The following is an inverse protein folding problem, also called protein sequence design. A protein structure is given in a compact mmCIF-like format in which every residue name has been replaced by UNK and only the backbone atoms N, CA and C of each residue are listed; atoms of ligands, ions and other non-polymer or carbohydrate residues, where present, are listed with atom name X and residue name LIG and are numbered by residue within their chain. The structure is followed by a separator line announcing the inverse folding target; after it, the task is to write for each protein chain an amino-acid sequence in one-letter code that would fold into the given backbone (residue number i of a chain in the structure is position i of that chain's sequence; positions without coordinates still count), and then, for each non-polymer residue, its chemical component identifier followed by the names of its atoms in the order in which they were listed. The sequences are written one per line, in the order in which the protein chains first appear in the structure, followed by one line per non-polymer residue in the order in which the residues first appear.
data_IF_282813832427
#
_entry.id   IF_282813832427
#
_cell.length_a   1.000
_cell.length_b   1.000
_cell.length_c   1.000
_cell.angle_alpha   90.00
_cell.angle_beta   90.00
_cell.angle_gamma   90.00
#
_symmetry.space_group_name_H-M   'P 1'
#
loop_
_entity.id
_entity.type
_entity.pdbx_description
1 polymer ?
#
# COMPACT_ATOMS: atom_id res chain seq x y z
N UNK A 1 4.72 -10.15 -3.02
CA UNK A 1 4.43 -10.49 -4.13
C UNK A 1 3.89 -12.22 -4.52
N UNK A 2 3.33 -13.22 -3.62
CA UNK A 2 2.82 -14.32 -3.46
C UNK A 2 1.39 -14.20 -4.19
N UNK A 3 0.58 -13.45 -3.93
CA UNK A 3 -0.50 -13.53 -5.00
C UNK A 3 -0.76 -13.14 -5.97
N UNK A 4 0.50 -12.06 -6.79
CA UNK A 4 0.16 -11.91 -7.66
C UNK A 4 0.55 -12.64 -9.05
N UNK A 5 1.22 -13.76 -9.22
CA UNK A 5 1.74 -14.82 -9.98
C UNK A 5 0.01 -15.97 -9.87
N UNK A 6 -0.24 -16.04 -9.03
CA UNK A 6 -1.72 -16.93 -8.58
C UNK A 6 -2.33 -16.68 -9.72
N UNK A 7 -2.70 -15.91 -10.62
CA UNK A 7 -3.46 -15.50 -11.53
C UNK A 7 -4.90 -15.47 -10.75
N UNK A 8 -5.24 -14.80 -9.46
CA UNK A 8 -6.23 -14.67 -8.79
C UNK A 8 -7.27 -13.96 -9.78
N UNK A 9 -8.78 -13.85 -9.47
CA UNK A 9 -9.46 -13.01 -10.00
C UNK A 9 -9.19 -11.08 -9.32
N UNK A 10 -9.35 -10.14 -9.94
CA UNK A 10 -8.69 -8.80 -9.55
C UNK A 10 -9.62 -8.39 -7.86
N UNK A 11 -10.57 -9.05 -7.62
CA UNK A 11 -11.36 -8.67 -6.90
C UNK A 11 -10.84 -9.78 -5.10
N UNK A 12 -10.40 -10.85 -5.38
CA UNK A 12 -10.11 -11.63 -4.79
C UNK A 12 -8.15 -11.29 -4.17
N UNK A 13 -7.79 -10.66 -5.42
CA UNK A 13 -6.48 -10.72 -5.18
C UNK A 13 -6.40 -8.93 -4.30
N UNK A 14 -7.53 -8.50 -4.86
CA UNK A 14 -7.22 -6.83 -4.30
C UNK A 14 -7.74 -6.73 -2.53
N UNK A 15 -8.92 -7.69 -2.44
CA UNK A 15 -9.38 -8.30 -1.45
C UNK A 15 -8.36 -8.77 -0.11
N UNK A 16 -7.92 -9.44 -0.19
CA UNK A 16 -7.40 -10.44 0.16
C UNK A 16 -6.05 -10.04 0.91
N UNK A 17 -5.20 -8.63 -0.45
CA UNK A 17 -4.09 -8.01 0.00
C UNK A 17 -4.11 -7.07 0.87
N UNK A 18 -5.82 -6.51 0.42
CA UNK A 18 -6.37 -4.93 1.19
C UNK A 18 -6.63 -5.64 2.93
N UNK A 19 -6.99 -6.89 3.14
CA UNK A 19 -7.18 -7.59 4.65
C UNK A 19 -5.81 -7.86 4.98
N UNK A 20 -5.03 -8.35 4.47
CA UNK A 20 -3.93 -8.68 4.83
C UNK A 20 -3.27 -7.48 5.70
N UNK A 21 -2.77 -6.67 5.25
CA UNK A 21 -2.39 -5.30 5.45
C UNK A 21 -2.91 -4.19 6.49
N UNK A 22 -4.72 -4.33 6.59
CA UNK A 22 -5.86 -3.81 7.21
C UNK A 22 -5.18 -4.71 8.64
N UNK A 23 -5.33 -6.03 9.00
CA UNK A 23 -5.19 -7.03 10.37
C UNK A 23 -3.72 -6.78 10.90
N UNK A 24 -2.70 -6.83 9.97
CA UNK A 24 -1.45 -6.08 10.07
C UNK A 24 -1.41 -5.06 10.83
N UNK A 25 -1.59 -3.97 10.15
CA UNK A 25 -1.85 -2.23 10.72
C UNK A 25 -2.21 -2.52 12.23
N UNK A 26 -3.63 -2.88 12.23
CA UNK A 26 -4.09 -2.90 13.57
C UNK A 26 -3.50 -3.62 14.39
N UNK A 27 -2.66 -4.95 14.34
CA UNK A 27 -2.11 -5.44 15.11
C UNK A 27 -0.90 -4.42 15.51
N UNK A 28 -0.50 -3.75 14.98
CA UNK A 28 0.54 -2.70 14.91
C UNK A 28 0.30 -1.41 16.02
N UNK A 29 -0.89 -0.99 15.54
CA UNK A 29 -1.60 -0.02 16.00
C UNK A 29 -1.66 0.26 17.58
N UNK A 30 -1.64 -1.01 18.10
CA UNK A 30 -2.25 -1.24 19.55
C UNK A 30 -1.26 -0.73 20.64
N UNK A 31 0.04 -1.83 19.94
CA UNK A 31 1.21 -1.62 20.61
C UNK A 31 1.82 -0.29 20.07
N UNK A 32 1.72 -0.05 19.21
CA UNK A 32 2.34 2.09 18.52
C UNK A 32 1.93 2.76 19.91
N UNK A 33 0.14 2.67 20.08
CA UNK A 33 -0.17 3.78 20.93
C UNK A 33 -0.39 3.74 22.15
N UNK A 34 0.15 2.73 22.61
CA UNK A 34 0.83 2.19 24.12
C UNK A 34 2.02 3.07 24.36
N UNK A 35 3.04 2.86 23.75
CA UNK A 35 4.14 3.11 23.36
C UNK A 35 4.43 4.16 23.24
N UNK A 36 4.02 5.06 21.85
CA UNK A 36 4.11 6.01 21.46
C UNK A 36 3.31 7.32 22.09
N UNK A 37 4.31 8.79 22.02
CA UNK A 37 3.57 10.11 22.80
C UNK A 37 3.45 11.06 21.80
N UNK A 38 2.60 10.87 20.40
CA UNK A 38 2.49 11.77 19.49
C UNK A 38 2.31 13.14 19.43
N UNK A 39 3.08 13.74 19.34
CA UNK A 39 3.43 15.08 19.20
C UNK A 39 2.55 15.87 18.45
N UNK A 40 2.05 17.19 18.38
CA UNK A 40 0.75 17.87 17.86
C UNK A 40 0.75 17.65 16.48
N UNK A 41 2.09 17.49 15.53
CA UNK A 41 2.75 17.31 14.40
C UNK A 41 1.33 15.54 13.80
N UNK A 42 1.76 14.89 14.60
CA UNK A 42 0.84 13.61 14.07
C UNK A 42 -0.58 13.36 14.38
N UNK A 43 -0.92 14.40 15.39
CA UNK A 43 -1.98 14.67 15.84
C UNK A 43 -2.78 15.29 14.09
N UNK A 44 -2.04 16.19 13.85
CA UNK A 44 -3.04 16.56 12.93
C UNK A 44 -2.84 15.96 11.80
N UNK A 45 -1.61 15.50 11.58
CA UNK A 45 -1.18 14.33 10.54
C UNK A 45 -2.33 13.25 10.24
N UNK A 46 -2.98 12.66 11.62
CA UNK A 46 -4.26 11.89 11.94
C UNK A 46 -5.65 12.49 11.53
N UNK A 47 -5.49 13.64 12.36
CA UNK A 47 -6.83 14.42 11.80
C UNK A 47 -7.15 14.82 10.28
N UNK A 48 -6.03 14.51 9.20
CA UNK A 48 -5.94 14.88 8.05
C UNK A 48 -6.52 13.58 7.22
N UNK A 49 -5.81 12.02 7.93
CA UNK A 49 -5.85 11.04 7.28
C UNK A 49 -7.52 10.62 7.55
N UNK A 50 -8.00 11.00 8.79
CA UNK A 50 -9.12 10.64 8.87
C UNK A 50 -10.07 11.12 7.44
N UNK A 51 -9.81 12.32 6.46
CA UNK A 51 -10.56 12.67 5.76
C UNK A 51 -9.94 11.64 4.31
N UNK A 52 -8.50 12.01 4.54
CA UNK A 52 -7.88 11.52 3.37
C UNK A 52 -7.95 10.19 3.10
N UNK A 53 -8.23 9.25 4.08
CA UNK A 53 -8.41 7.91 3.72
C UNK A 53 -9.55 7.28 3.07
N UNK A 54 -10.72 7.41 3.47
CA UNK A 54 -11.81 7.30 2.83
C UNK A 54 -12.36 7.34 1.50
N UNK A 55 -11.76 9.46 1.35
CA UNK A 55 -11.81 9.78 -0.09
C UNK A 55 -10.61 8.73 -1.25
N UNK A 56 -9.85 8.46 -0.68
CA UNK A 56 -8.79 7.43 -1.67
C UNK A 56 -9.07 6.59 -1.96
N UNK A 57 -9.68 5.59 -0.83
CA UNK A 57 -9.93 3.97 -1.02
C UNK A 57 -11.84 4.40 -1.84
N UNK A 58 -12.41 5.20 -2.02
CA UNK A 58 -13.45 5.68 -2.52
C UNK A 58 -12.97 5.73 -4.45
N UNK A 59 -11.91 6.69 -4.50
CA UNK A 59 -11.36 6.68 -5.30
C UNK A 59 -10.41 5.70 -6.37
N UNK A 60 -9.81 4.71 -5.22
CA UNK A 60 -9.21 3.58 -5.71
C UNK A 60 -10.12 2.63 -6.15
N UNK A 61 -11.24 2.38 -5.87
CA UNK A 61 -12.17 1.41 -5.94
C UNK A 61 -13.22 1.68 -7.00
N UNK A 62 -13.44 3.00 -7.10
CA UNK A 62 -13.84 3.43 -8.67
C UNK A 62 -13.05 3.30 -9.44
N UNK A 63 -11.43 3.92 -9.73
CA UNK A 63 -10.22 3.23 -10.15
C UNK A 63 -10.71 1.94 -10.88
N UNK A 64 -10.39 0.98 -9.70
CA UNK A 64 -10.22 -0.25 -9.61
C UNK A 64 -11.15 -1.22 -11.00
N UNK A 65 -12.50 -0.38 -10.50
CA UNK A 65 -13.76 -0.80 -10.93
C UNK A 65 -13.52 -0.81 -12.92
N UNK A 66 -12.95 0.45 -12.93
CA UNK A 66 -12.69 0.77 -15.02
C UNK A 66 -11.41 -0.21 -15.24
N UNK A 67 -10.60 -0.61 -14.57
CA UNK A 67 -9.72 -1.53 -14.70
C UNK A 67 -10.01 -2.98 -15.03
N UNK A 68 -9.76 -3.52 -16.27
CA UNK A 68 -9.84 -4.97 -16.60
C UNK A 68 -8.60 -6.02 -15.63
N UNK A 69 -8.73 -7.08 -15.69
CA UNK A 69 -7.66 -7.94 -15.06
C UNK A 69 -6.49 -7.82 -15.48
N UNK A 70 -6.42 -8.06 -16.63
CA UNK A 70 -4.93 -7.54 -17.64
C UNK A 70 -4.30 -6.19 -16.96
N UNK A 71 -4.99 -5.15 -17.43
CA UNK A 71 -4.61 -3.88 -17.19
C UNK A 71 -4.17 -3.73 -15.47
N UNK A 72 -4.70 -4.27 -15.21
CA UNK A 72 -4.38 -4.30 -13.50
C UNK A 72 -3.22 -4.86 -12.77
N UNK A 73 -2.93 -6.07 -13.66
CA UNK A 73 -2.00 -7.03 -13.78
C UNK A 73 -0.46 -6.63 -14.41
N UNK A 74 -0.77 -5.65 -15.34
CA UNK A 74 0.15 -5.29 -15.85
C UNK A 74 0.75 -4.05 -15.22
N UNK A 75 -0.16 -3.23 -15.06
CA UNK A 75 0.29 -2.08 -13.64
C UNK A 75 0.72 -2.72 -12.48
N UNK A 76 0.50 -3.60 -11.76
CA UNK A 76 1.09 -4.17 -10.65
C UNK A 76 2.61 -4.48 -11.28
N UNK A 77 2.70 -5.18 -12.35
CA UNK A 77 3.94 -5.94 -12.67
C UNK A 77 4.79 -4.77 -13.05
N UNK A 78 4.27 -3.38 -13.38
CA UNK A 78 4.97 -1.93 -14.35
C UNK A 78 5.91 -1.39 -13.03
N UNK A 79 4.96 -0.84 -11.77
CA UNK A 79 4.88 -0.42 -10.73
C UNK A 79 6.20 -1.14 -10.52
N UNK A 80 5.92 -2.79 -9.91
CA UNK A 80 7.21 -3.50 -9.53
C UNK A 80 8.65 -3.75 -9.81
N UNK A 81 8.57 -3.26 -11.28
CA UNK A 81 9.82 -3.16 -11.95
C UNK A 81 10.15 -1.70 -11.80
N UNK A 82 9.55 -0.63 -11.83
CA UNK A 82 10.18 0.58 -11.27
C UNK A 82 10.50 0.68 -10.01
N UNK A 83 10.11 -0.18 -9.19
CA UNK A 83 10.49 -0.21 -7.76
C UNK A 83 11.53 -0.60 -7.66
N UNK A 84 11.71 -1.69 -8.09
CA UNK A 84 12.96 -3.08 -8.16
C UNK A 84 14.23 -1.74 -8.46
N UNK A 85 13.89 -1.44 -9.85
CA UNK A 85 15.17 -0.64 -10.23
C UNK A 85 15.58 0.76 -9.40
N UNK A 86 14.54 1.15 -8.59
CA UNK A 86 14.58 2.18 -7.81
C UNK A 86 15.54 2.15 -6.34
N UNK A 87 15.21 0.05 -5.92
CA UNK A 87 15.68 0.14 -4.76
C UNK A 87 16.88 -0.36 -5.03
N UNK A 88 17.43 -1.02 -6.18
CA UNK A 88 18.58 -1.31 -6.74
C UNK A 88 20.06 0.12 -6.89
N UNK A 89 19.47 0.66 -7.64
CA UNK A 89 20.04 2.22 -7.60
C UNK A 89 20.01 3.17 -6.31
N UNK A 90 18.91 2.89 -5.25
CA UNK A 90 19.61 3.31 -4.06
C UNK A 90 20.43 2.71 -3.12
N UNK A 91 20.52 1.47 -3.53
CA UNK A 91 21.47 -0.03 -2.81
C UNK A 91 22.71 0.63 -3.37
N UNK A 92 23.17 0.64 -4.73
CA UNK A 92 24.27 0.55 -5.21
C UNK A 92 25.07 2.27 -5.15
N UNK A 93 23.79 3.27 -4.53
CA UNK A 93 24.63 4.44 -4.56
C UNK A 93 24.93 4.32 -3.20
N UNK A 94 24.37 3.78 -2.41
CA UNK A 94 24.63 3.54 -1.10
C UNK A 94 25.52 3.38 -0.48
N UNK A 95 26.02 2.10 -1.31
CA UNK A 95 27.68 1.31 -0.98
C UNK A 95 28.47 2.15 -1.94
N UNK A 96 28.71 2.98 -2.91
CA UNK A 96 29.09 3.70 -3.51
C UNK A 96 29.74 5.01 -2.38
N UNK A 97 29.31 5.41 -1.63
CA UNK A 97 29.69 6.60 -0.64
C UNK A 97 29.71 6.26 0.85
#
# INVERSE_FOLDING_TARGET
MYLLPLGLSKQVYAGTTSLFFTVGNIIKAAPWLALARPATTVWTLMAICLLAVPSGVWLGWRLHARLGQRQMYRACYGLLLVTAMKLLWDGASGYLR
#
